data_IF_309134984380
#
_entry.id   IF_309134984380
#
_cell.length_a   1.000
_cell.length_b   1.000
_cell.length_c   1.000
_cell.angle_alpha   90.00
_cell.angle_beta   90.00
_cell.angle_gamma   90.00
#
_symmetry.space_group_name_H-M   'P 1'
#
loop_
_entity.id
_entity.type
_entity.pdbx_description
1 polymer ?
#
# COMPACT_ATOMS: atom_id res chain seq x y z
N UNK A 1 -17.19 0.32 24.33
CA UNK A 1 -17.70 -0.04 22.76
C UNK A 1 -16.18 -0.75 22.10
N UNK A 2 -15.81 -2.15 21.32
CA UNK A 2 -14.73 -2.67 21.34
C UNK A 2 -14.40 -1.34 19.60
N UNK A 3 -13.54 -0.45 19.85
CA UNK A 3 -13.16 0.43 18.77
C UNK A 3 -12.30 -0.80 18.07
N UNK A 4 -12.51 -0.90 16.54
CA UNK A 4 -11.78 -1.59 16.41
C UNK A 4 -11.87 -0.23 14.35
N UNK A 5 -10.22 -0.46 14.00
CA UNK A 5 -9.66 -0.10 12.84
C UNK A 5 -9.50 -0.30 11.86
N UNK A 6 -10.31 -0.55 10.23
CA UNK A 6 -9.49 -1.43 9.05
C UNK A 6 -9.36 -0.96 7.97
N UNK A 7 -8.33 -0.49 7.44
CA UNK A 7 -8.08 0.28 6.41
C UNK A 7 -7.03 -0.56 5.08
N UNK A 8 -6.86 -0.01 4.08
CA UNK A 8 -5.87 -0.76 2.93
C UNK A 8 -4.71 0.20 3.18
N UNK A 9 -3.38 -0.16 2.96
CA UNK A 9 -2.09 0.44 2.66
C UNK A 9 -2.18 0.87 1.36
N UNK A 10 -1.97 1.86 0.49
CA UNK A 10 -1.56 2.14 -0.42
C UNK A 10 -2.92 2.01 -1.51
N UNK A 11 -4.48 2.15 -0.73
CA UNK A 11 -5.31 2.86 -2.18
C UNK A 11 -5.34 3.59 -2.93
N UNK A 12 -5.05 4.74 -2.14
CA UNK A 12 -4.95 6.37 -2.92
C UNK A 12 -4.15 6.30 -4.14
N UNK A 13 -2.56 5.31 -4.08
CA UNK A 13 -1.60 4.98 -4.58
C UNK A 13 -1.89 4.50 -6.06
N UNK A 14 -2.61 3.08 -5.44
CA UNK A 14 -3.42 2.29 -6.66
C UNK A 14 -4.06 2.86 -7.43
N UNK A 15 -4.75 3.74 -6.98
CA UNK A 15 -5.89 4.38 -7.62
C UNK A 15 -5.12 5.35 -8.87
N UNK A 16 -4.81 6.07 -8.51
CA UNK A 16 -3.70 6.79 -9.34
C UNK A 16 -3.13 6.26 -10.23
N UNK A 17 -2.35 5.16 -10.21
CA UNK A 17 -1.87 4.59 -10.94
C UNK A 17 -2.79 3.91 -12.15
N UNK A 18 -3.75 3.72 -11.73
CA UNK A 18 -4.94 2.62 -12.69
C UNK A 18 -5.82 3.79 -13.18
N UNK A 19 -5.34 5.07 -12.55
CA UNK A 19 -6.20 6.31 -13.70
C UNK A 19 -5.21 6.62 -14.91
N UNK A 20 -3.82 6.76 -14.38
CA UNK A 20 -2.52 7.39 -15.43
C UNK A 20 -2.45 5.76 -16.48
N UNK A 21 -2.80 4.98 -16.32
CA UNK A 21 -2.62 3.93 -16.89
C UNK A 21 -3.60 3.53 -18.12
N UNK A 22 -4.71 3.98 -18.07
CA UNK A 22 -6.35 4.49 -18.40
C UNK A 22 -5.89 5.57 -19.41
N UNK A 23 -5.78 6.75 -18.48
CA UNK A 23 -5.71 7.88 -19.21
C UNK A 23 -4.46 7.69 -20.70
N UNK A 24 -3.20 7.09 -20.55
CA UNK A 24 -2.19 6.86 -21.36
C UNK A 24 -2.81 5.73 -22.61
N UNK A 25 -3.63 4.65 -21.97
CA UNK A 25 -4.21 3.45 -23.29
C UNK A 25 -5.48 4.26 -24.14
N UNK A 26 -5.80 5.16 -23.57
CA UNK A 26 -7.10 5.58 -24.23
C UNK A 26 -6.42 6.92 -25.17
N UNK A 27 -5.33 7.32 -24.83
CA UNK A 27 -4.78 8.51 -25.32
C UNK A 27 -3.74 7.46 -26.66
N UNK A 28 -3.13 6.53 -26.63
CA UNK A 28 -2.71 5.62 -27.91
C UNK A 28 -3.58 5.25 -28.18
N UNK A 29 -5.23 4.60 -28.21
CA UNK A 29 -6.20 3.76 -29.23
C UNK A 29 -6.54 5.23 -29.93
N UNK A 30 -6.82 5.87 -29.53
CA UNK A 30 -7.44 7.41 -30.18
C UNK A 30 -6.74 7.85 -31.23
N UNK A 31 -6.21 7.93 -31.97
CA UNK A 31 -5.05 7.71 -33.19
C UNK A 31 -4.99 6.40 -33.72
N UNK A 32 -5.24 4.88 -33.69
CA UNK A 32 -5.37 4.06 -34.26
C UNK A 32 -6.54 4.05 -34.53
N UNK A 33 -7.71 4.74 -33.87
CA UNK A 33 -8.90 4.38 -34.48
C UNK A 33 -9.44 5.18 -35.61
N UNK A 34 -8.31 6.68 -35.55
CA UNK A 34 -9.03 7.44 -36.67
C UNK A 34 -7.95 6.89 -38.19
N UNK A 35 -7.17 6.34 -37.99
CA UNK A 35 -5.73 6.16 -38.78
C UNK A 35 -5.72 4.41 -39.35
N UNK A 36 -6.78 3.48 -38.75
CA UNK A 36 -6.47 1.86 -39.16
C UNK A 36 -8.00 2.07 -39.26
N UNK A 37 -8.13 0.95 -40.65
CA UNK A 37 -9.14 0.30 -40.84
C UNK A 37 -9.38 -0.70 -39.79
N UNK A 38 -10.59 -1.00 -39.04
CA UNK A 38 -11.24 -2.03 -38.69
C UNK A 38 -10.63 -3.48 -39.27
N UNK A 39 -10.76 -3.75 -40.16
CA UNK A 39 -10.40 -4.73 -40.64
C UNK A 39 -9.22 -5.48 -40.86
N UNK A 40 -7.99 -5.08 -40.43
CA UNK A 40 -6.95 -5.23 -40.05
C UNK A 40 -6.40 -5.72 -39.20
N UNK A 41 -6.16 -7.14 -39.14
CA UNK A 41 -5.92 -8.25 -38.06
C UNK A 41 -4.50 -7.42 -37.11
N UNK A 42 -4.01 -6.57 -37.56
CA UNK A 42 -2.58 -6.09 -36.37
C UNK A 42 -3.18 -5.16 -35.39
N UNK A 43 -4.63 -4.38 -36.37
CA UNK A 43 -5.14 -3.53 -35.26
C UNK A 43 -5.91 -3.97 -34.35
N UNK A 44 -6.31 -5.06 -34.51
CA UNK A 44 -7.03 -5.99 -32.97
C UNK A 44 -6.12 -6.50 -32.26
N UNK A 45 -4.64 -6.70 -32.75
CA UNK A 45 -4.02 -7.47 -31.97
C UNK A 45 -3.28 -6.17 -30.72
N UNK A 46 -3.18 -4.74 -31.67
CA UNK A 46 -2.65 -3.84 -30.97
C UNK A 46 -3.85 -3.07 -29.71
N UNK A 47 -5.00 -3.57 -29.77
CA UNK A 47 -6.17 -2.97 -28.88
C UNK A 47 -6.28 -3.78 -27.91
N UNK A 48 -5.99 -5.45 -28.40
CA UNK A 48 -5.98 -6.65 -27.51
C UNK A 48 -4.60 -5.96 -26.54
N UNK A 49 -3.57 -5.69 -26.98
CA UNK A 49 -2.41 -5.99 -25.91
C UNK A 49 -2.60 -4.48 -25.27
N UNK A 50 -2.99 -3.20 -25.81
CA UNK A 50 -3.05 -2.25 -25.03
C UNK A 50 -3.85 -2.22 -24.17
N UNK A 51 -5.50 -2.96 -24.22
CA UNK A 51 -6.30 -3.02 -23.33
C UNK A 51 -5.97 -3.77 -22.10
N UNK A 52 -5.46 -4.91 -22.66
CA UNK A 52 -4.28 -6.27 -21.65
C UNK A 52 -3.63 -5.87 -20.89
N UNK A 53 -2.20 -5.34 -21.19
CA UNK A 53 -1.67 -4.71 -20.80
C UNK A 53 -2.47 -3.42 -19.62
N UNK A 54 -3.15 -2.61 -19.52
CA UNK A 54 -3.95 -1.63 -18.80
C UNK A 54 -4.91 -2.27 -17.79
N UNK A 55 -5.44 -3.50 -18.26
CA UNK A 55 -5.79 -4.34 -16.85
C UNK A 55 -5.17 -5.11 -16.21
N UNK A 56 -4.81 -5.80 -17.05
CA UNK A 56 -3.62 -6.57 -16.46
C UNK A 56 -2.54 -6.99 -15.54
N UNK A 57 -1.60 -5.70 -15.79
CA UNK A 57 -0.76 -4.89 -15.09
C UNK A 57 -1.54 -4.52 -13.89
N UNK A 58 -2.52 -3.72 -13.87
CA UNK A 58 -3.28 -2.95 -12.45
C UNK A 58 -3.26 -4.60 -11.52
N UNK A 59 -4.03 -5.69 -12.41
CA UNK A 59 -4.15 -6.57 -11.48
C UNK A 59 -3.27 -7.87 -10.76
N UNK A 60 -1.91 -7.94 -11.63
CA UNK A 60 -1.13 -8.23 -10.96
C UNK A 60 -0.13 -7.61 -9.80
N UNK A 61 -0.33 -6.03 -10.06
CA UNK A 61 0.28 -5.43 -9.13
C UNK A 61 0.00 -5.26 -7.95
N UNK A 62 -1.45 -5.07 -8.34
CA UNK A 62 -2.65 -4.52 -6.71
C UNK A 62 -2.45 -5.27 -5.83
N UNK A 63 -2.26 -7.09 -5.60
CA UNK A 63 -2.10 -7.89 -4.52
C UNK A 63 -0.65 -8.06 -3.93
N UNK A 64 -0.06 -7.61 -4.42
CA UNK A 64 1.55 -6.91 -3.85
C UNK A 64 1.98 -5.81 -3.07
N UNK A 65 0.97 -4.87 -3.68
CA UNK A 65 0.98 -3.58 -2.94
C UNK A 65 0.23 -3.40 -1.97
N UNK A 66 -1.00 -3.81 -1.92
CA UNK A 66 -1.98 -3.87 -0.95
C UNK A 66 -1.98 -4.53 0.40
N UNK A 67 -2.02 -4.18 1.09
CA UNK A 67 -1.76 -5.28 2.57
C UNK A 67 -3.39 -4.37 3.53
N UNK A 68 -3.98 -5.52 4.06
CA UNK A 68 -4.84 -4.55 4.85
C UNK A 68 -4.27 -4.44 6.88
N UNK A 69 -4.70 -3.49 6.91
CA UNK A 69 -4.33 -3.01 8.52
C UNK A 69 -5.57 -3.20 8.98
N UNK A 70 -5.11 -3.88 10.07
CA UNK A 70 -6.36 -3.98 11.50
C UNK A 70 -5.47 -3.88 13.14
N UNK A 71 -6.00 -2.69 13.52
CA UNK A 71 -6.07 -2.03 14.74
C UNK A 71 -7.39 -2.86 15.33
N UNK A 72 -7.24 -3.39 16.67
CA UNK A 72 -8.06 -4.12 17.57
C UNK A 72 -7.60 -3.70 18.84
N UNK A 73 -8.33 -4.23 20.49
CA UNK A 73 -7.98 -3.55 21.57
C UNK A 73 -6.60 -4.74 21.70
N UNK A 74 -6.53 -5.72 21.09
CA UNK A 74 -5.16 -6.40 21.55
C UNK A 74 -3.94 -6.50 20.80
N UNK A 75 -4.10 -5.89 19.52
CA UNK A 75 -2.91 -5.35 19.22
C UNK A 75 -3.07 -4.97 17.95
N UNK A 76 -2.42 -4.98 16.75
CA UNK A 76 -2.09 -4.42 15.38
C UNK A 76 -1.76 -6.24 14.35
N UNK A 77 -2.79 -6.12 13.66
CA UNK A 77 -2.39 -6.99 12.37
C UNK A 77 -2.15 -6.19 10.64
N UNK A 78 -1.30 -7.18 10.23
CA UNK A 78 -1.11 -6.88 8.57
C UNK A 78 -1.49 -8.38 7.96
N UNK A 79 -2.10 -8.19 7.00
CA UNK A 79 -2.52 -9.13 6.08
C UNK A 79 -1.92 -8.98 4.66
N UNK A 80 -1.18 -9.33 4.18
CA UNK A 80 -0.48 -9.40 2.76
C UNK A 80 -1.48 -10.36 1.87
N UNK A 81 -2.01 -9.10 1.07
CA UNK A 81 -3.38 -10.04 -0.14
C UNK A 81 -2.79 -11.30 -0.25
N UNK A 82 -1.21 -11.75 -1.13
CA UNK A 82 -0.86 -12.66 -1.75
C UNK A 82 -0.22 -13.63 -0.94
N UNK A 83 0.28 -13.38 0.41
CA UNK A 83 1.23 -14.52 0.84
C UNK A 83 0.70 -14.93 2.03
N UNK A 84 -0.90 -15.12 2.27
CA UNK A 84 -0.78 -15.29 3.44
C UNK A 84 -0.72 -15.30 4.64
N UNK A 85 0.41 -14.56 4.74
CA UNK A 85 1.33 -13.85 5.83
C UNK A 85 0.43 -12.93 6.81
N UNK A 86 -0.35 -13.51 7.40
CA UNK A 86 -0.64 -12.39 8.54
C UNK A 86 0.62 -11.94 9.48
N UNK A 87 0.69 -11.07 9.69
CA UNK A 87 1.58 -10.29 10.51
C UNK A 87 0.74 -9.87 11.76
N UNK A 88 1.40 -10.12 13.18
CA UNK A 88 0.24 -9.42 14.04
C UNK A 88 1.48 -9.24 15.42
N UNK A 89 1.16 -8.25 16.30
CA UNK A 89 1.95 -7.42 17.28
C UNK A 89 0.80 -7.15 18.36
N UNK A 90 1.20 -7.41 19.30
CA UNK A 90 0.12 -7.12 20.04
C UNK A 90 0.74 -5.96 21.10
N UNK A 91 0.37 -4.84 21.70
CA UNK A 91 0.07 -3.59 22.34
C UNK A 91 1.01 -3.99 23.60
N UNK A 92 1.53 -5.18 24.25
CA UNK A 92 2.40 -4.98 25.34
C UNK A 92 3.79 -5.57 24.73
N UNK A 93 4.04 -5.65 23.27
CA UNK A 93 5.27 -6.30 22.65
C UNK A 93 5.73 -5.49 22.09
N UNK A 94 4.89 -4.21 21.70
CA UNK A 94 5.76 -2.78 21.03
C UNK A 94 6.41 -2.68 21.43
N UNK A 95 7.71 -2.03 21.01
CA UNK A 95 8.76 -1.46 21.68
C UNK A 95 9.49 -0.30 21.23
N UNK A 96 8.62 -0.34 19.37
CA UNK A 96 9.25 1.38 18.82
C UNK A 96 8.29 1.42 18.02
N UNK A 97 7.59 2.97 17.66
CA UNK A 97 6.66 3.38 16.98
C UNK A 97 7.56 4.79 16.54
N UNK A 98 7.38 4.43 15.08
CA UNK A 98 8.27 5.82 14.56
C UNK A 98 7.31 6.40 13.01
N UNK A 99 7.29 7.60 13.23
CA UNK A 99 6.59 7.86 11.52
C UNK A 99 8.11 8.54 11.07
N UNK A 100 7.79 8.46 9.86
CA UNK A 100 9.55 8.43 8.77
C UNK A 100 8.78 8.98 7.52
N UNK A 101 8.81 10.50 7.31
CA UNK A 101 8.48 10.95 6.16
C UNK A 101 9.64 10.81 5.01
N UNK A 102 8.97 10.35 3.73
CA UNK A 102 10.03 10.37 2.63
C UNK A 102 10.15 11.51 1.81
N UNK A 103 10.93 12.14 1.23
CA UNK A 103 11.45 12.96 0.27
C UNK A 103 10.06 13.33 -0.76
N UNK A 104 9.88 11.92 -0.96
CA UNK A 104 8.33 12.67 -1.72
C UNK A 104 6.92 12.98 -0.59
N UNK A 105 7.36 13.37 0.29
CA UNK A 105 6.13 13.87 1.23
C UNK A 105 5.17 13.03 1.91
N UNK A 106 5.39 11.37 1.59
CA UNK A 106 4.64 10.82 2.15
C UNK A 106 5.47 10.52 3.47
N UNK A 107 4.17 9.79 4.49
CA UNK A 107 4.61 9.65 5.59
C UNK A 107 4.23 7.93 5.88
N UNK A 108 4.89 7.24 6.63
CA UNK A 108 4.56 6.03 7.21
C UNK A 108 4.75 5.77 8.52
N UNK A 109 3.89 5.12 9.55
CA UNK A 109 3.94 4.76 10.55
C UNK A 109 4.44 3.40 10.36
N UNK A 110 5.60 3.35 11.63
CA UNK A 110 6.47 2.03 11.43
C UNK A 110 5.94 1.34 13.26
N UNK A 111 5.89 0.22 12.87
CA UNK A 111 5.62 -0.30 13.91
C UNK A 111 6.55 -1.37 14.78
N UNK A 112 7.22 -1.96 15.19
CA UNK A 112 7.87 -2.88 15.89
C UNK A 112 8.01 -4.06 17.38
N UNK A 113 8.27 -4.68 17.58
CA UNK A 113 8.19 -5.50 18.32
C UNK A 113 10.14 -5.43 19.02
N UNK A 114 10.94 -4.66 18.20
CA UNK A 114 11.86 -4.23 18.32
C UNK A 114 12.82 -2.84 18.78
N UNK A 115 13.74 -2.33 19.11
CA UNK A 115 14.24 -1.34 18.99
C UNK A 115 14.36 -0.89 17.15
N UNK A 116 14.21 -0.15 16.53
CA UNK A 116 14.64 -0.23 15.17
C UNK A 116 16.20 0.91 15.20
N UNK A 117 16.86 0.22 14.19
CA UNK A 117 18.49 0.46 14.18
C UNK A 117 18.34 1.73 13.41
N UNK A 118 17.86 1.39 12.16
CA UNK A 118 18.13 1.89 11.43
C UNK A 118 17.27 2.85 10.70
N UNK A 119 17.74 3.76 10.07
CA UNK A 119 17.51 5.62 9.25
C UNK A 119 16.77 5.07 8.62
N UNK A 120 17.38 4.21 7.85
CA UNK A 120 16.57 3.93 6.25
C UNK A 120 15.40 3.24 6.19
N UNK A 121 14.36 3.62 5.23
CA UNK A 121 12.99 3.24 4.91
C UNK A 121 13.29 1.94 4.51
N UNK A 122 14.15 1.39 3.83
CA UNK A 122 14.09 0.31 3.17
C UNK A 122 14.99 -0.69 3.98
N UNK A 123 16.15 -0.43 4.83
CA UNK A 123 16.50 -1.36 5.86
C UNK A 123 15.43 -1.51 7.02
N UNK A 124 14.56 -0.91 7.07
CA UNK A 124 13.71 -0.99 8.31
C UNK A 124 12.56 -1.95 7.68
N UNK A 125 11.75 -2.10 6.20
CA UNK A 125 11.37 -3.05 5.42
C UNK A 125 11.79 -4.60 5.55
N UNK A 126 13.05 -4.91 5.34
CA UNK A 126 13.81 -5.75 5.71
C UNK A 126 13.47 -6.88 6.82
N UNK A 127 13.89 -5.91 8.47
CA UNK A 127 12.84 -6.01 9.40
C UNK A 127 12.14 -7.16 9.47
N UNK A 128 12.14 -8.46 9.83
CA UNK A 128 11.16 -9.20 10.40
C UNK A 128 10.16 -9.05 10.94
N UNK A 129 9.82 -8.12 11.68
CA UNK A 129 8.96 -7.95 13.14
C UNK A 129 8.73 -6.42 13.16
N UNK A 130 8.40 -5.81 11.62
CA UNK A 130 8.01 -5.04 11.96
C UNK A 130 6.72 -4.59 10.72
N UNK A 131 5.66 -4.21 11.13
CA UNK A 131 4.33 -3.47 10.63
C UNK A 131 4.41 -2.16 10.15
N UNK A 132 4.13 -2.10 8.41
CA UNK A 132 4.19 -0.45 8.44
C UNK A 132 3.16 -0.12 7.69
N UNK A 133 2.37 1.15 7.21
CA UNK A 133 1.40 1.25 6.68
C UNK A 133 1.66 3.28 6.56
N UNK A 134 0.73 3.32 5.51
CA UNK A 134 0.89 5.25 5.17
C UNK A 134 0.17 5.36 6.17
N UNK A 135 0.67 6.65 6.82
CA UNK A 135 0.58 8.05 7.67
C UNK A 135 -1.37 7.79 7.37
N UNK A 136 -2.06 7.64 8.63
CA UNK A 136 -3.54 8.25 9.04
C UNK A 136 -4.03 8.43 10.46
N UNK A 137 -4.12 9.85 10.25
CA UNK A 137 -4.88 10.22 11.67
C UNK A 137 -5.11 9.32 12.63
N UNK A 138 -6.45 8.73 12.16
CA UNK A 138 -7.17 8.25 13.35
C UNK A 138 -6.23 6.85 14.14
N UNK A 139 -5.69 6.51 12.98
CA UNK A 139 -4.30 4.86 13.05
C UNK A 139 -4.01 5.65 14.04
N UNK A 140 -3.31 7.42 13.81
CA UNK A 140 -2.09 7.34 15.19
C UNK A 140 -2.69 7.71 16.11
N UNK A 141 -3.96 8.66 16.54
CA UNK A 141 -4.49 8.46 17.42
C UNK A 141 -4.61 7.27 18.04
N UNK A 142 -5.45 6.54 17.42
CA UNK A 142 -5.74 5.21 18.14
C UNK A 142 -4.34 4.43 18.64
N UNK A 143 -3.43 4.41 18.03
CA UNK A 143 -1.96 3.82 18.09
C UNK A 143 -1.35 5.05 20.28
N UNK A 144 -1.60 6.06 20.00
CA UNK A 144 -1.33 6.58 20.94
C UNK A 144 -1.70 6.55 21.91
N UNK A 145 -3.54 6.08 21.94
CA UNK A 145 -3.94 5.88 23.17
C UNK A 145 -4.36 4.62 23.58
N UNK A 146 -3.53 3.52 23.07
CA UNK A 146 -3.02 2.31 22.79
C UNK A 146 -1.50 1.90 23.89
N UNK A 147 -0.44 3.23 23.69
CA UNK A 147 1.20 3.17 23.72
C UNK A 147 1.42 4.09 24.21
N UNK A 148 0.80 4.75 25.23
CA UNK A 148 0.60 5.74 25.97
C UNK A 148 2.35 6.01 26.70
N UNK A 149 3.01 4.85 27.18
CA UNK A 149 4.37 4.62 27.73
C UNK A 149 5.56 4.91 26.44
N UNK A 150 5.51 5.11 25.59
CA UNK A 150 6.32 4.82 24.00
C UNK A 150 6.03 6.42 23.58
N UNK A 151 7.59 6.89 24.00
CA UNK A 151 8.03 8.58 23.20
C UNK A 151 7.92 8.17 21.93
N UNK A 152 6.57 9.03 21.62
CA UNK A 152 6.63 8.70 20.09
C UNK A 152 7.86 9.66 19.23
N UNK A 153 9.04 9.65 18.60
CA UNK A 153 9.66 9.96 17.94
C UNK A 153 8.95 10.85 16.89
N UNK A 154 8.53 11.94 17.04
CA UNK A 154 8.21 12.60 16.22
C UNK A 154 9.32 13.23 14.98
#
# INVERSE_FOLDING_TARGET
MKKELKFYTSLPLFIIVVCVMWGISLSLIYPFVITFDATDFWWWVSVFLIYGLSIGLPILIYPRTMSKIHLDETGIGKIVFRKSKKQFIKWEDVRDVQILTLPNGYAYVIISNSQIKSKSFEEVLKEKNVIYFTYNNEAVEFINDKVRDIDLKL
#
